data_IF_108913852944
#
_entry.id   IF_108913852944
#
_cell.length_a   1.000
_cell.length_b   1.000
_cell.length_c   1.000
_cell.angle_alpha   90.00
_cell.angle_beta   90.00
_cell.angle_gamma   90.00
#
_symmetry.space_group_name_H-M   'P 1'
#
loop_
_entity.id
_entity.type
_entity.pdbx_description
1 polymer ?
#
# COMPACT_ATOMS: atom_id res chain seq x y z
N UNK A 1 22.10 -12.81 -3.92
CA UNK A 1 20.77 -12.86 -3.00
C UNK A 1 19.67 -11.80 -3.57
N UNK A 2 19.69 -10.34 -4.78
CA UNK A 2 18.81 -9.92 -5.22
C UNK A 2 18.27 -11.09 -6.36
N UNK A 3 18.65 -11.68 -7.10
CA UNK A 3 18.88 -12.50 -8.83
C UNK A 3 17.41 -13.25 -7.97
N UNK A 4 16.95 -13.31 -7.30
CA UNK A 4 15.94 -14.15 -6.34
C UNK A 4 14.34 -13.52 -6.45
N UNK A 5 14.84 -11.95 -5.84
CA UNK A 5 13.73 -11.02 -6.16
C UNK A 5 12.83 -11.09 -7.35
N UNK A 6 11.83 -11.00 -7.35
CA UNK A 6 10.42 -10.41 -7.92
C UNK A 6 10.12 -9.24 -7.91
N UNK A 7 11.11 -8.39 -8.79
CA UNK A 7 10.53 -6.72 -8.41
C UNK A 7 9.14 -6.31 -8.60
N UNK A 8 8.92 -6.76 -9.91
CA UNK A 8 7.67 -6.31 -10.47
C UNK A 8 6.25 -6.77 -9.10
N UNK A 9 6.47 -7.68 -8.57
CA UNK A 9 5.26 -7.80 -7.65
C UNK A 9 5.20 -6.72 -6.37
N UNK A 10 6.36 -5.81 -5.96
CA UNK A 10 6.59 -5.23 -5.10
C UNK A 10 5.63 -3.65 -5.14
N UNK A 11 4.92 -2.90 -4.39
CA UNK A 11 4.24 -1.99 -4.19
C UNK A 11 5.76 -1.06 -3.61
N UNK A 12 5.97 -0.70 -4.45
CA UNK A 12 6.99 0.39 -3.79
C UNK A 12 6.34 1.20 -3.87
N UNK A 13 4.97 1.91 -4.37
CA UNK A 13 4.67 3.29 -4.02
C UNK A 13 4.22 3.16 -3.18
N UNK A 14 2.92 2.11 -2.26
CA UNK A 14 2.58 2.19 -1.33
C UNK A 14 3.99 2.18 -0.13
N UNK A 15 4.69 1.51 -0.28
CA UNK A 15 5.98 1.72 0.54
C UNK A 15 6.83 3.04 0.57
N UNK A 16 6.79 3.80 -0.72
CA UNK A 16 7.11 5.70 -0.59
C UNK A 16 6.23 6.11 0.02
N UNK A 17 4.69 6.02 0.35
CA UNK A 17 3.69 6.59 0.34
C UNK A 17 3.96 6.32 1.93
N UNK A 18 3.83 5.68 2.79
CA UNK A 18 4.18 5.23 4.04
C UNK A 18 5.15 5.90 4.61
N UNK A 19 6.34 5.66 4.10
CA UNK A 19 7.75 6.90 4.68
C UNK A 19 7.96 8.08 4.24
N UNK A 20 7.18 8.63 3.05
CA UNK A 20 6.32 10.04 3.17
C UNK A 20 5.45 10.77 4.34
N UNK A 21 4.23 9.84 4.43
CA UNK A 21 3.40 10.30 5.02
C UNK A 21 3.78 10.39 6.87
N UNK A 22 5.03 9.56 7.37
CA UNK A 22 5.58 8.94 8.27
C UNK A 22 6.39 10.35 8.42
N UNK A 23 6.75 10.74 7.70
CA UNK A 23 8.03 11.89 7.65
C UNK A 23 7.34 13.68 7.75
N UNK A 24 6.42 13.17 6.69
CA UNK A 24 5.37 14.51 6.78
C UNK A 24 4.79 14.45 8.29
N UNK A 25 4.47 13.61 8.63
CA UNK A 25 3.31 13.85 10.19
C UNK A 25 4.46 14.18 11.03
N UNK A 26 5.79 13.57 11.04
CA UNK A 26 6.65 13.94 11.86
C UNK A 26 7.02 15.62 11.83
N UNK A 27 6.92 16.31 10.30
CA UNK A 27 7.23 17.53 10.23
C UNK A 27 6.22 18.75 10.81
N UNK A 28 5.26 18.08 11.18
CA UNK A 28 4.26 18.75 11.75
C UNK A 28 3.79 19.06 13.56
N UNK A 29 4.76 17.87 13.75
CA UNK A 29 4.45 17.88 15.36
C UNK A 29 4.99 18.64 16.33
N UNK A 30 5.58 20.08 15.56
CA UNK A 30 5.71 21.55 16.06
C UNK A 30 4.46 22.29 16.50
N UNK A 31 2.90 21.90 15.66
CA UNK A 31 2.20 22.25 15.79
C UNK A 31 1.21 21.70 17.05
N UNK A 32 1.63 20.81 17.72
CA UNK A 32 1.02 19.99 18.71
C UNK A 32 0.50 20.95 19.68
N UNK A 33 1.59 21.62 20.22
CA UNK A 33 0.92 22.64 21.53
C UNK A 33 -0.17 23.60 21.16
N UNK A 34 -0.34 24.21 19.67
CA UNK A 34 -1.37 24.96 19.25
C UNK A 34 -2.80 24.54 18.84
N UNK A 35 -2.99 23.10 19.30
CA UNK A 35 -3.73 22.20 18.95
C UNK A 35 -4.55 21.84 20.19
N UNK A 36 -3.40 21.66 21.21
CA UNK A 36 -4.19 21.21 22.70
C UNK A 36 -4.51 23.01 23.20
N UNK A 37 -3.76 23.90 23.03
CA UNK A 37 -4.62 25.16 23.43
C UNK A 37 -5.51 25.89 22.81
N UNK A 38 -5.73 24.80 21.56
CA UNK A 38 -7.36 25.24 20.88
C UNK A 38 -8.38 24.50 21.28
N UNK A 39 -7.50 22.92 21.71
CA UNK A 39 -8.90 22.33 22.15
C UNK A 39 -8.99 22.51 23.78
N UNK A 40 -8.34 23.26 24.71
CA UNK A 40 -8.53 23.61 25.78
C UNK A 40 -9.49 24.86 25.78
N UNK A 41 -9.06 26.10 25.18
CA UNK A 41 -9.74 27.11 24.71
C UNK A 41 -11.90 26.51 24.61
N UNK A 42 -11.86 25.55 23.47
CA UNK A 42 -12.68 25.21 23.19
C UNK A 42 -13.79 24.57 24.16
N UNK A 43 -13.11 23.89 25.18
CA UNK A 43 -13.50 23.18 26.40
C UNK A 43 -14.08 24.91 27.53
N UNK A 44 -13.17 25.89 27.51
CA UNK A 44 -13.70 26.51 28.66
C UNK A 44 -14.37 27.18 27.88
N UNK A 45 -14.48 27.65 26.55
CA UNK A 45 -15.86 28.03 26.40
C UNK A 45 -16.82 27.29 26.90
N UNK A 46 -17.23 26.05 26.49
CA UNK A 46 -17.92 24.93 26.78
C UNK A 46 -18.62 25.41 28.18
N UNK A 47 -17.41 25.03 29.20
CA UNK A 47 -17.41 25.40 30.92
C UNK A 47 -18.33 26.97 30.75
N UNK A 48 -17.85 27.97 30.52
CA UNK A 48 -17.89 29.33 30.52
C UNK A 48 -19.47 29.42 30.07
N UNK A 49 -19.95 29.07 29.07
CA UNK A 49 -21.51 28.61 28.40
C UNK A 49 -22.41 27.59 29.37
N UNK A 50 -21.88 26.99 30.10
CA UNK A 50 -22.41 26.12 31.47
C UNK A 50 -23.02 26.87 32.50
N UNK A 51 -21.70 27.40 32.62
CA UNK A 51 -21.53 28.52 34.15
C UNK A 51 -22.84 29.77 34.03
N UNK A 52 -22.28 29.97 32.90
CA UNK A 52 -23.30 31.23 32.97
C UNK A 52 -25.14 31.18 33.18
N UNK A 53 -25.23 29.38 32.11
CA UNK A 53 -26.31 28.91 32.54
C UNK A 53 -27.12 28.66 33.78
N UNK A 54 -26.61 28.20 34.79
CA UNK A 54 -26.54 28.10 36.18
C UNK A 54 -26.67 29.28 36.78
N UNK A 55 -25.76 30.33 36.33
CA UNK A 55 -26.13 31.83 37.30
C UNK A 55 -27.15 32.48 37.00
N UNK A 56 -27.55 32.30 35.65
CA UNK A 56 -29.62 32.31 35.58
C UNK A 56 -30.33 31.71 36.07
N UNK A 57 -30.33 30.58 36.34
CA UNK A 57 -30.92 29.90 37.27
C UNK A 57 -31.63 28.51 36.08
N UNK A 58 -30.99 28.23 35.02
CA UNK A 58 -31.40 27.40 33.99
C UNK A 58 -30.73 26.14 34.48
N UNK A 59 -31.78 25.16 35.14
CA UNK A 59 -30.88 23.86 35.76
C UNK A 59 -30.94 23.03 34.80
N UNK A 60 -32.04 23.03 33.72
CA UNK A 60 -32.00 22.32 32.30
C UNK A 60 -31.02 21.78 31.52
N UNK A 61 -30.08 20.84 30.81
CA UNK A 61 -29.02 20.37 30.56
C UNK A 61 -29.99 20.66 28.55
N UNK A 62 -29.32 21.34 28.23
CA UNK A 62 -29.44 21.52 26.99
C UNK A 62 -28.85 20.65 25.85
N UNK A 63 -29.54 20.29 25.13
CA UNK A 63 -29.23 18.99 23.90
C UNK A 63 -27.74 19.31 23.78
N UNK A 64 -27.37 20.40 22.89
CA UNK A 64 -26.04 20.91 22.77
C UNK A 64 -25.55 22.35 23.21
N UNK A 65 -24.47 22.23 24.06
CA UNK A 65 -23.65 23.42 24.64
C UNK A 65 -22.83 23.92 23.38
N UNK A 66 -22.38 23.23 22.77
CA UNK A 66 -21.48 23.97 21.50
C UNK A 66 -22.20 23.52 20.28
N UNK A 67 -21.96 24.86 19.41
CA UNK A 67 -22.59 24.76 17.87
C UNK A 67 -21.91 22.89 17.04
N UNK A 68 -22.43 23.20 16.04
CA UNK A 68 -22.15 22.01 15.04
C UNK A 68 -21.03 22.22 14.32
N UNK A 69 -20.74 23.51 13.93
CA UNK A 69 -19.20 23.70 13.59
C UNK A 69 -17.93 23.54 14.32
N UNK A 70 -18.30 23.76 15.52
CA UNK A 70 -17.19 23.70 17.12
C UNK A 70 -17.34 22.49 17.72
N UNK A 71 -18.58 21.45 17.40
CA UNK A 71 -18.16 20.37 17.22
C UNK A 71 -17.24 19.56 16.14
N UNK A 72 -17.74 20.13 15.38
CA UNK A 72 -16.36 18.84 13.63
C UNK A 72 -15.31 19.49 13.98
N UNK A 73 -14.84 20.52 14.63
CA UNK A 73 -14.30 21.52 14.54
C UNK A 73 -12.87 20.96 16.20
N UNK A 74 -13.51 20.47 17.33
CA UNK A 74 -13.58 19.55 17.98
C UNK A 74 -12.94 18.39 17.80
N UNK A 75 -13.47 17.69 17.07
CA UNK A 75 -13.08 16.40 16.67
C UNK A 75 -12.10 16.29 15.67
N UNK A 76 -11.65 17.14 15.02
CA UNK A 76 -10.95 17.48 14.09
C UNK A 76 -9.56 17.85 14.67
N UNK A 77 -9.42 18.68 15.70
CA UNK A 77 -8.68 18.97 16.63
C UNK A 77 -8.33 17.98 17.57
N UNK A 78 -8.85 16.80 18.36
CA UNK A 78 -8.53 16.00 18.66
C UNK A 78 -7.97 14.78 18.23
N UNK A 79 -8.29 14.55 16.97
CA UNK A 79 -7.39 13.59 15.78
C UNK A 79 -6.47 14.20 15.72
N UNK A 80 -5.81 15.68 15.24
CA UNK A 80 -4.80 15.96 15.14
C UNK A 80 -3.67 15.51 16.47
N UNK A 81 -4.41 16.25 17.86
CA UNK A 81 -3.53 15.83 18.63
C UNK A 81 -2.97 14.06 18.96
N UNK A 82 -4.07 13.18 18.85
CA UNK A 82 -3.87 12.17 18.91
C UNK A 82 -2.89 11.21 17.60
N UNK A 83 -2.84 11.87 16.73
CA UNK A 83 -1.65 11.77 15.05
C UNK A 83 -0.36 12.07 15.40
N UNK A 84 -0.03 13.62 15.79
CA UNK A 84 1.15 13.81 16.44
C UNK A 84 1.83 13.22 17.75
N UNK A 85 0.80 13.27 18.98
CA UNK A 85 0.99 12.14 20.14
C UNK A 85 1.71 11.39 19.53
N UNK A 86 0.79 10.14 18.69
CA UNK A 86 1.61 8.97 18.24
C UNK A 86 3.14 9.30 17.55
N UNK A 87 3.15 9.51 16.55
CA UNK A 87 3.85 10.35 15.76
C UNK A 87 5.32 10.70 16.61
N UNK A 88 5.57 11.59 18.19
CA UNK A 88 6.27 11.81 18.66
C UNK A 88 7.47 10.34 19.17
N UNK A 89 6.45 9.34 19.71
CA UNK A 89 7.03 8.00 19.47
C UNK A 89 8.34 8.08 17.87
N UNK A 90 8.39 8.17 17.13
CA UNK A 90 9.11 7.86 15.95
C UNK A 90 10.45 9.24 15.86
N UNK A 91 10.34 10.30 16.58
CA UNK A 91 11.10 11.29 16.50
C UNK A 91 12.41 10.78 16.39
N UNK A 92 12.88 9.63 17.28
CA UNK A 92 14.13 8.70 17.03
C UNK A 92 14.82 8.41 15.78
N UNK A 93 13.70 8.47 14.70
CA UNK A 93 13.92 8.19 13.47
C UNK A 93 14.80 9.63 12.15
N UNK A 94 14.84 10.63 13.01
CA UNK A 94 14.95 11.56 12.90
C UNK A 94 17.00 12.14 12.95
N UNK A 95 17.53 12.34 12.01
CA UNK A 95 18.78 12.29 11.77
C UNK A 95 18.67 13.91 12.94
N UNK A 96 18.36 14.99 12.72
CA UNK A 96 18.59 15.92 13.80
C UNK A 96 18.00 15.90 15.08
N UNK A 97 17.33 14.39 15.56
CA UNK A 97 17.03 14.33 16.46
C UNK A 97 18.64 13.48 17.60
N UNK A 98 18.63 14.40 18.89
CA UNK A 98 19.56 13.78 19.77
C UNK A 98 19.57 12.90 21.19
N UNK A 99 19.85 11.89 21.23
CA UNK A 99 18.76 10.69 22.12
C UNK A 99 19.18 11.10 23.53
N UNK A 100 20.28 12.13 23.79
CA UNK A 100 20.96 12.62 25.01
C UNK A 100 19.70 13.67 25.60
N UNK A 101 18.83 14.12 24.96
CA UNK A 101 17.69 15.01 25.15
C UNK A 101 16.46 14.62 26.06
N UNK A 102 16.81 12.94 26.44
CA UNK A 102 15.24 12.61 27.14
C UNK A 102 15.59 13.11 28.86
N UNK A 103 14.47 13.97 29.08
CA UNK A 103 14.42 14.17 30.18
C UNK A 103 13.17 14.24 30.60
N UNK A 104 12.80 13.68 32.29
CA UNK A 104 11.43 12.88 32.90
C UNK A 104 10.37 14.14 32.93
N UNK A 105 11.39 15.55 33.15
CA UNK A 105 10.58 16.56 33.51
C UNK A 105 9.78 17.17 32.29
N UNK A 106 10.13 16.92 31.09
CA UNK A 106 9.57 17.23 29.74
C UNK A 106 8.16 17.01 29.70
N UNK A 107 7.12 17.52 28.71
CA UNK A 107 5.87 17.12 28.65
C UNK A 107 5.45 16.16 27.45
N UNK A 108 6.44 15.85 26.88
CA UNK A 108 6.30 15.59 25.20
C UNK A 108 6.96 14.40 25.41
N UNK A 109 6.24 13.29 25.68
CA UNK A 109 7.14 11.92 26.08
C UNK A 109 8.62 11.74 26.28
N UNK A 110 8.66 13.05 27.61
CA UNK A 110 9.91 12.78 27.95
C UNK A 110 11.23 13.57 26.55
N UNK A 111 10.63 13.92 25.39
CA UNK A 111 11.67 14.11 24.80
C UNK A 111 11.46 16.11 24.42
N UNK A 112 10.49 16.66 24.15
CA UNK A 112 10.25 18.20 24.37
C UNK A 112 9.46 18.86 25.26
N UNK A 113 10.08 20.06 25.93
CA UNK A 113 9.09 21.20 26.61
C UNK A 113 8.43 21.52 25.44
N UNK A 114 7.16 22.36 25.77
CA UNK A 114 7.01 23.21 25.14
C UNK A 114 7.66 23.72 23.94
N UNK A 115 8.62 25.00 24.41
CA UNK A 115 9.71 25.70 23.67
C UNK A 115 10.12 24.83 22.84
N UNK A 116 10.77 23.76 23.09
CA UNK A 116 11.84 22.82 22.16
C UNK A 116 10.50 22.34 21.19
N UNK A 117 9.64 21.95 21.62
CA UNK A 117 9.19 21.38 20.39
C UNK A 117 8.34 22.71 19.36
N UNK A 118 7.82 23.36 19.97
CA UNK A 118 7.35 24.72 19.11
C UNK A 118 8.67 25.04 18.30
N UNK A 119 9.72 25.34 18.34
CA UNK A 119 11.04 25.27 17.54
C UNK A 119 11.92 24.26 16.46
N UNK A 120 11.02 22.80 16.55
CA UNK A 120 11.29 21.73 16.07
C UNK A 120 10.89 21.67 14.74
N UNK A 121 12.27 21.67 14.21
CA UNK A 121 11.79 21.54 12.46
C UNK A 121 12.40 20.98 11.84
N UNK A 122 12.56 20.11 11.18
CA UNK A 122 12.78 19.04 10.77
C UNK A 122 12.62 19.18 9.13
N UNK A 123 14.37 18.79 8.30
CA UNK A 123 13.79 19.06 6.90
C UNK A 123 13.09 18.38 6.10
N UNK A 124 11.71 18.16 6.58
CA UNK A 124 10.65 17.22 5.94
C UNK A 124 10.55 17.55 4.34
N UNK A 125 10.40 18.98 4.29
CA UNK A 125 10.13 19.46 2.87
C UNK A 125 11.18 18.97 1.16
N UNK A 126 12.04 18.54 2.31
CA UNK A 126 12.98 17.59 1.31
C UNK A 126 12.87 16.56 0.99
N UNK A 127 12.62 15.68 2.11
CA UNK A 127 11.88 14.12 2.19
C UNK A 127 10.72 14.54 0.87
N UNK A 128 9.70 15.48 1.62
CA UNK A 128 8.87 15.57 0.14
C UNK A 128 8.98 15.85 -0.78
N UNK A 129 9.66 16.66 -1.00
CA UNK A 129 10.55 17.16 -2.94
C UNK A 129 10.89 15.79 -3.64
N UNK A 130 11.49 15.12 -2.81
CA UNK A 130 12.73 14.13 -3.19
C UNK A 130 11.61 12.83 -3.75
N UNK A 131 11.10 12.37 -2.52
CA UNK A 131 10.31 11.41 -2.86
C UNK A 131 8.41 11.69 -4.05
N UNK A 132 8.06 12.57 -3.72
CA UNK A 132 7.03 12.88 -4.33
C UNK A 132 6.81 14.08 -5.73
N UNK A 133 8.10 14.48 -5.94
CA UNK A 133 8.64 15.60 -6.63
C UNK A 133 9.70 14.69 -7.76
N UNK A 134 10.47 14.61 -7.46
CA UNK A 134 12.21 14.76 -8.24
C UNK A 134 12.14 13.21 -8.87
N UNK A 135 11.56 12.06 -8.22
CA UNK A 135 11.41 10.76 -8.36
C UNK A 135 10.78 10.51 -9.56
N UNK A 136 9.55 10.95 -9.79
CA UNK A 136 8.80 10.59 -10.61
C UNK A 136 9.19 11.34 -11.96
N UNK A 137 10.05 12.58 -12.07
CA UNK A 137 10.44 12.55 -12.96
C UNK A 137 11.69 12.54 -13.75
N UNK A 138 12.66 11.77 -12.74
CA UNK A 138 13.96 11.41 -13.03
C UNK A 138 13.62 9.58 -13.62
N UNK A 139 13.00 8.93 -12.87
CA UNK A 139 11.92 7.78 -13.46
C UNK A 139 11.95 7.89 -14.89
N UNK A 140 10.90 8.83 -15.28
CA UNK A 140 10.50 9.01 -17.20
C UNK A 140 11.46 9.34 -17.49
N UNK A 141 12.84 10.11 -17.28
CA UNK A 141 13.81 10.24 -17.77
C UNK A 141 14.90 8.91 -18.27
N UNK A 142 14.99 8.52 -17.13
CA UNK A 142 15.71 7.27 -17.30
C UNK A 142 14.99 6.15 -18.04
N UNK A 143 13.67 6.12 -18.24
CA UNK A 143 12.94 4.77 -18.93
C UNK A 143 13.41 5.22 -20.41
N UNK A 144 13.04 6.76 -20.51
CA UNK A 144 13.69 7.39 -22.44
C UNK A 144 15.15 7.51 -22.89
N UNK A 145 15.67 6.99 -21.72
CA UNK A 145 17.02 6.96 -21.69
C UNK A 145 17.40 5.57 -21.99
N UNK A 146 16.67 4.55 -21.54
CA UNK A 146 16.67 3.18 -21.49
C UNK A 146 16.02 2.87 -23.14
N UNK A 147 14.98 3.33 -23.52
CA UNK A 147 14.04 3.21 -24.94
C UNK A 147 15.61 3.80 -25.75
N UNK A 148 16.05 4.82 -25.71
CA UNK A 148 16.92 5.85 -26.60
C UNK A 148 18.14 4.38 -27.23
N UNK A 149 18.91 4.01 -25.91
CA UNK A 149 19.88 3.34 -25.74
C UNK A 149 19.55 1.69 -26.07
N UNK A 150 18.18 1.35 -26.45
CA UNK A 150 18.14 -0.01 -27.07
C UNK A 150 17.77 0.38 -29.02
N UNK A 151 17.04 1.65 -28.88
CA UNK A 151 17.06 2.27 -30.57
C UNK A 151 18.47 2.25 -31.43
N UNK A 152 19.45 2.46 -30.96
CA UNK A 152 21.08 2.05 -31.24
C UNK A 152 21.75 0.94 -30.86
N UNK A 153 20.94 0.00 -30.29
CA UNK A 153 21.64 -1.27 -29.56
C UNK A 153 21.71 -2.30 -31.25
N UNK A 154 22.75 -2.97 -31.20
CA UNK A 154 22.51 -3.77 -32.02
C UNK A 154 21.41 -5.24 -31.71
N UNK A 155 21.36 -5.49 -30.53
CA UNK A 155 20.76 -6.30 -29.53
C UNK A 155 19.37 -6.78 -30.44
N UNK A 156 18.52 -7.77 -30.04
CA UNK A 156 17.40 -7.90 -29.95
C UNK A 156 16.84 -7.51 -28.50
N UNK A 157 15.51 -6.76 -28.67
CA UNK A 157 14.91 -5.83 -27.67
C UNK A 157 14.86 -6.45 -26.36
N UNK A 158 14.48 -7.97 -26.34
CA UNK A 158 14.44 -8.98 -25.27
C UNK A 158 15.62 -9.04 -24.82
N UNK A 159 16.95 -9.76 -25.29
CA UNK A 159 18.38 -9.79 -25.16
C UNK A 159 19.32 -8.20 -24.36
N UNK A 160 18.98 -7.41 -25.12
CA UNK A 160 18.94 -5.69 -24.36
C UNK A 160 18.78 -5.60 -23.39
N UNK A 161 17.13 -5.98 -22.94
CA UNK A 161 16.32 -5.46 -21.95
C UNK A 161 17.10 -6.26 -20.63
N UNK A 162 17.34 -7.82 -20.96
CA UNK A 162 18.07 -9.04 -20.27
C UNK A 162 19.01 -8.37 -19.70
N UNK A 163 20.06 -8.06 -20.18
CA UNK A 163 21.66 -7.53 -19.91
C UNK A 163 21.47 -6.37 -19.40
N UNK A 164 20.51 -5.04 -19.79
CA UNK A 164 20.23 -4.19 -18.62
C UNK A 164 20.03 -4.31 -17.23
N UNK A 165 18.84 -5.22 -17.59
CA UNK A 165 18.22 -6.04 -15.89
C UNK A 165 19.28 -6.14 -15.21
N UNK A 166 20.55 -6.99 -15.70
CA UNK A 166 21.34 -7.99 -15.30
C UNK A 166 22.53 -7.05 -14.59
N UNK A 167 22.77 -5.92 -15.50
CA UNK A 167 23.37 -5.05 -14.72
C UNK A 167 22.82 -4.23 -13.01
N UNK A 168 21.56 -3.69 -13.54
CA UNK A 168 20.59 -3.07 -12.48
C UNK A 168 21.10 -3.65 -11.41
N UNK A 169 20.63 -5.27 -11.50
CA UNK A 169 20.76 -6.01 -10.41
C UNK A 169 22.18 -6.39 -9.81
N UNK A 170 23.02 -6.19 -10.81
CA UNK A 170 24.51 -6.35 -10.32
C UNK A 170 25.12 -5.44 -9.21
N UNK A 171 24.14 -3.95 -9.48
CA UNK A 171 24.29 -2.88 -8.11
C UNK A 171 24.38 -2.87 -6.77
N UNK A 172 25.00 -2.40 -5.71
CA UNK A 172 24.30 -2.32 -4.56
C UNK A 172 23.19 -1.68 -3.72
N UNK A 173 22.46 -2.46 -3.45
CA UNK A 173 21.44 -1.59 -2.61
C UNK A 173 21.49 -1.70 -1.40
N UNK A 174 21.70 0.01 -0.57
CA UNK A 174 21.94 0.15 0.74
C UNK A 174 20.58 -0.55 2.01
N UNK A 175 19.23 0.67 0.74
CA UNK A 175 17.94 0.42 1.03
C UNK A 175 16.92 -0.89 1.25
N UNK A 176 17.41 -1.71 0.22
CA UNK A 176 15.97 -2.55 -0.39
C UNK A 176 16.04 -3.93 0.49
N UNK A 177 16.50 -3.79 1.56
CA UNK A 177 16.25 -5.05 2.41
C UNK A 177 14.98 -4.04 3.71
N UNK A 178 15.48 -2.68 3.70
CA UNK A 178 14.27 -1.95 4.74
C UNK A 178 13.37 -1.88 4.15
N UNK A 179 12.97 -1.97 2.41
CA UNK A 179 12.30 -1.74 1.75
C UNK A 179 11.26 -2.62 1.57
N UNK A 180 11.99 -4.38 1.10
CA UNK A 180 11.13 -5.79 1.31
C UNK A 180 10.35 -5.98 2.69
N UNK A 181 11.27 -5.53 3.75
CA UNK A 181 10.69 -5.56 5.31
C UNK A 181 9.90 -4.89 5.74
N UNK A 182 9.79 -3.40 4.68
CA UNK A 182 8.43 -2.39 5.32
C UNK A 182 8.83 -1.71 6.34
N UNK A 183 9.97 -1.72 6.67
CA UNK A 183 10.85 -1.27 7.60
C UNK A 183 11.63 0.52 7.36
N UNK A 184 10.88 1.45 7.78
CA UNK A 184 10.91 2.82 7.87
C UNK A 184 12.55 3.05 7.63
N UNK A 185 12.64 4.25 6.91
CA UNK A 185 14.36 4.02 6.40
C UNK A 185 14.50 5.29 7.85
N UNK A 186 15.66 5.40 8.09
CA UNK A 186 15.61 6.37 9.20
C UNK A 186 16.60 7.51 8.70
N UNK A 187 16.57 8.85 9.18
CA UNK A 187 17.26 9.64 8.76
C UNK A 187 17.22 10.40 7.30
N UNK A 188 16.07 10.04 6.40
CA UNK A 188 15.81 10.69 5.75
C UNK A 188 15.97 12.23 5.60
N UNK A 189 15.54 13.02 6.62
CA UNK A 189 15.82 14.72 6.92
C UNK A 189 16.98 15.20 6.79
N UNK A 190 18.28 14.41 6.66
CA UNK A 190 19.21 14.44 5.78
C UNK A 190 19.30 14.30 4.42
N UNK A 191 19.90 15.44 4.02
CA UNK A 191 19.69 15.58 2.29
C UNK A 191 20.66 14.43 1.74
N UNK A 192 21.38 13.79 2.38
CA UNK A 192 22.41 13.37 1.48
C UNK A 192 22.03 11.62 1.62
N UNK A 193 21.65 11.43 2.50
CA UNK A 193 20.75 10.13 3.07
C UNK A 193 19.52 9.97 1.66
N UNK A 194 18.20 10.83 2.19
CA UNK A 194 17.26 11.14 0.80
C UNK A 194 17.63 11.15 -0.12
N UNK A 195 18.88 11.97 -0.40
CA UNK A 195 19.47 11.08 -2.12
C UNK A 195 19.54 10.44 -2.64
N UNK A 196 20.52 9.55 -1.62
CA UNK A 196 20.93 8.02 -1.66
C UNK A 196 19.50 7.20 -2.24
N UNK A 197 18.83 7.28 -0.63
CA UNK A 197 17.43 6.62 -1.27
C UNK A 197 17.05 6.77 -2.21
N UNK A 198 16.43 7.99 -2.62
CA UNK A 198 16.10 8.67 -3.99
C UNK A 198 16.29 7.88 -5.43
N UNK A 199 17.72 7.89 -5.43
CA UNK A 199 18.63 7.17 -6.26
C UNK A 199 18.40 5.45 -5.89
N UNK A 200 17.92 5.04 -5.36
CA UNK A 200 18.00 3.56 -4.63
C UNK A 200 16.38 3.22 -5.66
N UNK A 201 15.67 4.14 -5.03
CA UNK A 201 14.32 4.17 -6.05
C UNK A 201 13.86 4.03 -7.06
N UNK A 202 14.57 4.81 -7.83
CA UNK A 202 14.86 5.47 -8.99
C UNK A 202 15.36 3.79 -9.89
N UNK A 203 16.17 3.28 -9.48
CA UNK A 203 16.90 1.59 -9.89
C UNK A 203 15.95 0.38 -9.85
N UNK A 204 15.24 0.79 -8.39
CA UNK A 204 14.65 -0.50 -8.59
C UNK A 204 13.10 -0.49 -9.31
N UNK A 205 12.76 0.66 -9.50
CA UNK A 205 11.89 1.12 -10.00
C UNK A 205 12.05 0.95 -11.89
N UNK A 206 13.09 0.95 -11.94
CA UNK A 206 13.67 0.70 -13.81
C UNK A 206 14.07 -0.70 -13.65
N UNK A 207 14.46 -1.59 -12.73
CA UNK A 207 14.38 -2.86 -12.95
C UNK A 207 12.94 -3.02 -12.99
N UNK A 208 11.85 -2.68 -11.96
CA UNK A 208 10.19 -3.30 -12.63
C UNK A 208 9.73 -3.21 -13.70
N UNK A 209 10.27 -2.17 -14.44
CA UNK A 209 9.93 -1.83 -15.62
C UNK A 209 10.61 -2.65 -16.58
N UNK A 210 11.76 -2.76 -16.64
CA UNK A 210 12.63 -3.63 -17.26
C UNK A 210 11.79 -5.46 -17.20
N UNK A 211 11.48 -5.51 -15.98
CA UNK A 211 11.24 -6.77 -15.57
C UNK A 211 9.76 -7.47 -16.19
N UNK A 212 9.09 -6.06 -16.51
CA UNK A 212 7.75 -5.77 -16.84
C UNK A 212 7.94 -6.27 -18.39
N UNK A 213 8.80 -4.89 -18.56
CA UNK A 213 8.70 -5.39 -20.35
C UNK A 213 9.46 -6.93 -20.90
N UNK A 214 9.98 -7.36 -20.35
CA UNK A 214 10.87 -9.05 -20.80
C UNK A 214 9.51 -9.81 -20.29
N UNK A 215 8.32 -9.76 -19.11
CA UNK A 215 7.55 -10.44 -19.27
C UNK A 215 6.56 -10.22 -20.46
N UNK A 216 6.38 -9.21 -20.66
CA UNK A 216 5.37 -8.84 -22.11
C UNK A 216 5.86 -9.46 -23.46
N UNK A 217 6.94 -9.25 -23.56
CA UNK A 217 8.12 -9.44 -24.86
C UNK A 217 7.84 -11.60 -24.54
N UNK A 218 8.40 -11.76 -23.40
CA UNK A 218 8.68 -13.33 -23.51
C UNK A 218 6.51 -13.78 -23.58
N UNK A 219 5.43 -13.29 -23.04
CA UNK A 219 4.15 -13.68 -22.78
C UNK A 219 3.72 -12.76 -24.13
N UNK A 220 3.53 -12.77 -25.05
CA UNK A 220 2.81 -11.85 -25.97
C UNK A 220 1.36 -12.22 -26.22
N UNK A 221 1.11 -13.24 -26.03
CA UNK A 221 -0.62 -13.73 -25.84
C UNK A 221 -1.35 -13.16 -24.46
N UNK A 222 -0.10 -12.57 -23.46
CA UNK A 222 -1.18 -11.95 -22.37
C UNK A 222 -1.30 -10.25 -23.02
N UNK A 223 -1.11 -9.50 -23.87
CA UNK A 223 -1.27 -8.62 -24.17
C UNK A 223 -2.38 -8.46 -25.06
N UNK A 224 -3.08 -9.23 -26.01
CA UNK A 224 -3.79 -9.36 -27.23
C UNK A 224 -5.43 -9.41 -26.24
N UNK A 225 -5.53 -10.20 -25.30
CA UNK A 225 -6.51 -10.60 -24.35
C UNK A 225 -6.92 -9.30 -23.68
N UNK A 226 -6.28 -8.16 -22.92
CA UNK A 226 -6.92 -7.05 -22.21
C UNK A 226 -8.11 -6.56 -22.67
N UNK A 227 -8.26 -6.42 -23.79
CA UNK A 227 -9.53 -5.68 -24.89
C UNK A 227 -11.30 -6.57 -24.21
N UNK A 228 -10.92 -7.77 -24.50
CA UNK A 228 -12.38 -7.89 -23.95
C UNK A 228 -12.41 -9.42 -23.02
N UNK A 229 -12.15 -9.01 -21.86
CA UNK A 229 -12.38 -10.30 -21.13
C UNK A 229 -13.71 -10.13 -20.52
N UNK A 230 -14.37 -10.53 -21.42
CA UNK A 230 -16.21 -11.05 -20.63
C UNK A 230 -15.76 -11.40 -18.74
N UNK A 231 -16.45 -10.83 -18.31
CA UNK A 231 -16.37 -11.24 -16.93
C UNK A 231 -16.72 -12.67 -16.63
N UNK A 232 -16.53 -13.05 -15.80
CA UNK A 232 -16.85 -14.68 -15.64
C UNK A 232 -18.21 -14.42 -14.44
N UNK A 233 -18.84 -15.19 -14.53
CA UNK A 233 -20.10 -15.13 -13.69
C UNK A 233 -19.68 -15.92 -12.53
N UNK A 234 -20.79 -15.48 -11.28
CA UNK A 234 -20.66 -15.82 -10.44
C UNK A 234 -20.30 -17.55 -10.36
N UNK A 235 -21.15 -18.33 -11.06
CA UNK A 235 -20.65 -20.03 -10.83
C UNK A 235 -19.56 -20.00 -11.20
N UNK A 236 -18.82 -19.36 -12.37
CA UNK A 236 -17.32 -19.46 -12.74
C UNK A 236 -16.22 -19.44 -11.81
N UNK A 237 -16.43 -18.10 -10.92
CA UNK A 237 -15.56 -17.49 -10.27
C UNK A 237 -15.99 -18.93 -8.44
N UNK A 238 -16.78 -19.00 -8.50
CA UNK A 238 -17.13 -20.48 -7.10
C UNK A 238 -16.54 -21.24 -7.74
N UNK A 239 -16.31 -21.75 -8.90
CA UNK A 239 -15.71 -22.91 -9.36
C UNK A 239 -14.26 -22.56 -9.31
N UNK A 240 -13.92 -21.52 -9.86
CA UNK A 240 -12.22 -21.41 -9.46
C UNK A 240 -11.47 -21.75 -7.97
N UNK A 241 -12.38 -21.04 -7.09
CA UNK A 241 -12.06 -20.95 -5.82
C UNK A 241 -12.16 -22.35 -5.29
N UNK A 242 -13.32 -22.97 -5.53
CA UNK A 242 -13.63 -24.20 -5.05
C UNK A 242 -12.22 -25.35 -5.52
N UNK A 243 -11.72 -24.93 -6.85
CA UNK A 243 -10.89 -26.29 -7.57
C UNK A 243 -8.96 -25.73 -6.94
N UNK A 244 -8.49 -24.17 -6.74
CA UNK A 244 -7.98 -23.83 -6.18
C UNK A 244 -7.39 -24.03 -4.90
N UNK A 245 -8.72 -24.30 -3.88
CA UNK A 245 -8.44 -25.10 -2.46
C UNK A 245 -8.34 -26.57 -2.17
N UNK A 246 -9.12 -26.83 -3.71
CA UNK A 246 -9.00 -28.73 -3.88
C UNK A 246 -7.22 -29.21 -4.14
N UNK A 247 -7.08 -28.27 -4.73
CA UNK A 247 -5.43 -28.06 -5.25
C UNK A 247 -4.67 -27.67 -4.64
N UNK A 248 -4.39 -27.38 -3.47
CA UNK A 248 -3.59 -26.82 -2.28
C UNK A 248 -3.18 -25.79 -2.04
N UNK A 249 -3.52 -24.95 -3.42
CA UNK A 249 -2.84 -23.52 -4.03
C UNK A 249 -3.64 -22.53 -2.87
N UNK A 250 -5.04 -22.61 -2.82
CA UNK A 250 -5.49 -22.25 -1.77
C UNK A 250 -5.45 -22.96 -0.16
N UNK A 251 -5.01 -21.99 0.49
CA UNK A 251 -5.35 -22.48 2.28
C UNK A 251 -6.37 -21.53 2.81
N UNK A 252 -7.25 -21.93 2.75
CA UNK A 252 -8.88 -21.77 3.95
C UNK A 252 -7.82 -21.44 5.32
N UNK A 253 -7.60 -20.51 5.67
CA UNK A 253 -7.91 -20.17 7.47
C UNK A 253 -7.50 -18.74 7.70
N UNK A 254 -8.30 -17.88 8.90
CA UNK A 254 -8.19 -16.74 9.69
C UNK A 254 -7.81 -15.37 8.77
N UNK A 255 -8.96 -14.41 9.17
CA UNK A 255 -9.12 -13.16 8.29
C UNK A 255 -8.17 -11.96 8.85
N UNK A 256 -6.85 -12.64 9.31
CA UNK A 256 -5.79 -11.72 9.88
C UNK A 256 -4.19 -11.72 9.04
N UNK A 257 -4.34 -12.49 7.93
CA UNK A 257 -2.99 -12.89 7.04
C UNK A 257 -3.18 -12.32 5.40
N UNK A 258 -2.00 -11.66 5.47
CA UNK A 258 -2.35 -10.85 3.71
C UNK A 258 -2.13 -11.95 2.86
N UNK A 259 -2.96 -11.84 2.11
CA UNK A 259 -3.81 -12.61 1.19
C UNK A 259 -3.62 -12.06 -0.03
N UNK A 260 -2.99 -10.98 -0.47
CA UNK A 260 -2.43 -10.17 -1.09
C UNK A 260 -1.96 -10.82 -2.80
N UNK A 261 -1.10 -11.81 -2.36
CA UNK A 261 -0.92 -12.54 -3.70
C UNK A 261 -1.38 -13.72 -3.96
N UNK A 262 -2.58 -14.05 -3.28
CA UNK A 262 -3.22 -15.14 -3.84
C UNK A 262 -4.49 -14.33 -4.19
N UNK A 263 -5.11 -12.99 -4.44
CA UNK A 263 -6.02 -12.71 -4.53
C UNK A 263 -5.54 -11.91 -5.93
N UNK A 264 -4.05 -11.17 -5.60
CA UNK A 264 -3.64 -11.17 -7.30
C UNK A 264 -4.07 -12.50 -8.32
N UNK A 265 -3.27 -13.21 -7.70
CA UNK A 265 -3.55 -14.86 -8.57
C UNK A 265 -4.86 -15.03 -9.26
N UNK A 266 -6.25 -14.60 -8.31
CA UNK A 266 -7.77 -14.91 -8.63
C UNK A 266 -7.84 -13.49 -9.66
N UNK A 267 -7.74 -12.83 -9.44
CA UNK A 267 -8.05 -11.52 -10.11
C UNK A 267 -7.49 -11.84 -11.76
N UNK A 268 -5.96 -11.93 -12.12
CA UNK A 268 -5.44 -12.24 -12.93
C UNK A 268 -6.13 -13.54 -13.90
N UNK A 269 -6.84 -14.35 -13.29
CA UNK A 269 -7.30 -15.49 -14.00
C UNK A 269 -8.91 -15.14 -14.14
N UNK A 270 -9.41 -13.85 -12.81
CA UNK A 270 -10.71 -13.83 -12.83
C UNK A 270 -10.97 -12.44 -14.19
N UNK A 271 -9.60 -12.33 -14.96
CA UNK A 271 -9.91 -10.86 -15.48
C UNK A 271 -10.55 -9.50 -15.04
N UNK A 272 -10.01 -9.45 -13.83
CA UNK A 272 -10.60 -8.34 -12.67
C UNK A 272 -9.15 -7.32 -12.81
N UNK A 273 -9.85 -6.03 -13.45
CA UNK A 273 -8.37 -5.22 -13.30
C UNK A 273 -8.36 -4.44 -12.04
N UNK A 274 -7.40 -4.66 -11.09
CA UNK A 274 -6.87 -4.45 -9.74
C UNK A 274 -6.17 -3.43 -9.79
N UNK A 275 -6.84 -1.87 -9.51
CA UNK A 275 -6.16 -0.76 -9.28
C UNK A 275 -5.82 -0.06 -7.73
N UNK A 276 -6.47 -0.53 -6.93
CA UNK A 276 -6.19 -0.60 -5.17
C UNK A 276 -6.71 -1.64 -4.15
N UNK A 277 -6.04 -1.77 -3.07
CA UNK A 277 -6.81 -2.27 -2.06
C UNK A 277 -7.79 -2.67 -2.00
N UNK A 278 -8.06 -4.06 -2.16
CA UNK A 278 -9.40 -5.35 -2.05
C UNK A 278 -10.13 -4.58 -0.58
N UNK A 279 -10.55 -3.33 -0.59
CA UNK A 279 -11.81 -3.51 0.19
C UNK A 279 -13.44 -3.76 -0.03
N UNK A 280 -13.12 -4.37 -1.35
CA UNK A 280 -14.74 -4.49 -2.12
C UNK A 280 -15.12 -6.02 -1.11
N UNK A 281 -15.68 -5.87 -0.81
CA UNK A 281 -16.94 -6.65 0.22
C UNK A 281 -17.19 -7.61 -0.96
N UNK A 282 -17.49 -7.14 -2.24
CA UNK A 282 -18.06 -8.10 -3.19
C UNK A 282 -17.04 -8.99 -3.78
N UNK A 283 -15.82 -9.32 -3.54
CA UNK A 283 -15.12 -10.01 -4.04
C UNK A 283 -15.31 -11.53 -2.72
N UNK A 284 -15.59 -10.97 -1.29
CA UNK A 284 -15.72 -11.68 -0.13
C UNK A 284 -17.55 -11.92 -0.26
N UNK A 285 -18.07 -11.53 -1.43
CA UNK A 285 -19.38 -11.85 -1.29
C UNK A 285 -19.40 -13.05 -2.09
N UNK A 286 -18.75 -13.21 -3.41
CA UNK A 286 -18.63 -14.61 -3.84
C UNK A 286 -17.83 -15.64 -3.12
N UNK A 287 -17.00 -15.32 -2.50
CA UNK A 287 -16.64 -16.40 -1.66
C UNK A 287 -17.70 -17.11 -0.28
N UNK A 288 -18.51 -15.99 0.16
CA UNK A 288 -19.78 -16.91 1.11
C UNK A 288 -20.82 -17.31 0.23
N UNK A 289 -21.33 -16.64 -1.29
CA UNK A 289 -21.91 -18.05 -2.06
C UNK A 289 -21.52 -19.61 -1.74
N UNK A 290 -20.32 -19.65 -2.25
CA UNK A 290 -19.65 -21.19 -1.99
C UNK A 290 -19.94 -21.90 -0.71
N UNK A 291 -20.61 -21.04 0.35
CA UNK A 291 -20.26 -21.90 1.47
C UNK A 291 -21.65 -22.45 2.50
N UNK A 292 -22.43 -22.48 1.47
CA UNK A 292 -23.81 -23.39 1.40
C UNK A 292 -23.34 -24.71 0.83
N UNK A 293 -23.50 -25.39 1.43
CA UNK A 293 -23.77 -27.41 0.79
C UNK A 293 -24.57 -27.67 -0.05
N UNK A 294 -25.65 -26.82 0.04
CA UNK A 294 -26.77 -26.92 -0.99
C UNK A 294 -26.31 -26.43 -2.35
N UNK A 295 -25.57 -25.35 -2.41
CA UNK A 295 -24.58 -24.51 -3.82
C UNK A 295 -23.45 -25.17 -4.42
N UNK A 296 -22.72 -26.44 -3.68
CA UNK A 296 -21.67 -26.98 -4.45
C UNK A 296 -22.31 -27.84 -5.76
N UNK A 297 -23.21 -28.57 -5.75
CA UNK A 297 -23.35 -29.46 -6.43
C UNK A 297 -24.38 -28.53 -7.84
N UNK A 298 -24.63 -27.43 -7.77
CA UNK A 298 -25.11 -26.36 -9.12
C UNK A 298 -23.98 -25.38 -9.38
N UNK A 299 -22.49 -25.58 -8.60
CA UNK A 299 -21.27 -25.17 -9.52
C UNK A 299 -20.61 -26.15 -10.26
N UNK A 300 -20.25 -27.11 -9.83
CA UNK A 300 -19.91 -28.60 -10.22
C UNK A 300 -20.83 -29.13 -11.61
N UNK A 301 -21.22 -28.02 -12.23
CA UNK A 301 -21.58 -28.88 -13.34
C UNK A 301 -20.86 -28.98 -14.54
N UNK A 302 -20.89 -29.98 -15.39
CA UNK A 302 -20.00 -30.27 -16.29
C UNK A 302 -19.87 -29.06 -17.22
N UNK A 303 -20.81 -28.44 -17.42
CA UNK A 303 -21.01 -26.84 -18.18
C UNK A 303 -19.93 -26.05 -17.87
N UNK A 304 -20.06 -25.91 -16.03
CA UNK A 304 -19.43 -24.60 -15.81
C UNK A 304 -17.76 -25.35 -15.96
N UNK A 305 -17.44 -26.51 -15.71
CA UNK A 305 -16.25 -26.67 -15.63
C UNK A 305 -15.27 -26.42 -17.02
N UNK A 306 -16.26 -27.22 -18.19
CA UNK A 306 -15.98 -26.58 -19.69
C UNK A 306 -15.80 -25.47 -19.91
N UNK A 307 -16.73 -24.34 -19.60
CA UNK A 307 -16.54 -23.35 -19.72
C UNK A 307 -15.30 -22.28 -18.93
N UNK A 308 -15.07 -23.17 -17.69
CA UNK A 308 -13.58 -22.40 -16.96
C UNK A 308 -12.78 -22.66 -17.55
N UNK A 309 -12.57 -24.53 -17.67
CA UNK A 309 -11.39 -24.70 -18.84
C UNK A 309 -11.28 -24.19 -19.70
N UNK A 310 -12.34 -23.89 -21.24
CA UNK A 310 -12.16 -23.29 -22.02
C UNK A 310 -11.39 -22.09 -22.08
N UNK A 311 -11.83 -21.13 -20.87
CA UNK A 311 -11.48 -19.71 -20.55
C UNK A 311 -9.37 -20.04 -20.24
N UNK A 312 -9.52 -21.05 -19.32
CA UNK A 312 -7.93 -21.20 -18.87
C UNK A 312 -7.06 -21.71 -19.54
N UNK A 313 -7.48 -22.80 -20.66
CA UNK A 313 -6.64 -22.81 -22.11
C UNK A 313 -5.35 -22.17 -22.45
N UNK A 314 -5.57 -20.97 -22.43
CA UNK A 314 -4.52 -20.23 -22.58
C UNK A 314 -3.63 -19.26 -21.65
N UNK A 315 -4.10 -19.98 -20.74
CA UNK A 315 -2.79 -19.86 -19.63
C UNK A 315 -1.92 -21.00 -19.06
N UNK A 316 -0.94 -20.88 -18.82
CA UNK A 316 0.50 -21.55 -18.36
C UNK A 316 0.69 -22.23 -17.39
N UNK A 317 -0.93 -22.59 -16.61
CA UNK A 317 -1.26 -23.35 -15.60
C UNK A 317 -1.83 -24.80 -15.97
N UNK A 318 -0.72 -25.54 -16.89
CA UNK A 318 -1.12 -26.66 -17.40
C UNK A 318 -1.32 -27.56 -16.23
N UNK A 319 -0.86 -27.73 -15.04
CA UNK A 319 -1.37 -28.64 -14.62
C UNK A 319 -2.59 -28.23 -13.44
N UNK A 320 -3.24 -27.12 -13.53
CA UNK A 320 -4.64 -27.05 -12.85
C UNK A 320 -5.21 -27.14 -14.29
N UNK A 321 -5.27 -27.28 -15.45
CA UNK A 321 -6.40 -27.43 -16.11
C UNK A 321 -6.25 -29.32 -16.20
N UNK A 322 -4.79 -30.29 -16.18
CA UNK A 322 -4.94 -31.25 -16.05
C UNK A 322 -6.07 -32.20 -14.69
N UNK A 323 -5.41 -31.03 -13.74
CA UNK A 323 -6.66 -31.23 -12.71
C UNK A 323 -8.13 -31.09 -12.75
N UNK A 324 -8.49 -29.95 -13.49
CA UNK A 324 -9.66 -29.30 -13.81
C UNK A 324 -10.12 -30.84 -14.84
N UNK A 325 -9.83 -30.97 -15.73
CA UNK A 325 -9.96 -32.07 -16.63
C UNK A 325 -10.41 -33.50 -15.58
N UNK A 326 -9.58 -33.95 -14.75
CA UNK A 326 -9.80 -34.68 -14.15
C UNK A 326 -11.05 -34.99 -13.14
N UNK A 327 -11.32 -34.01 -12.39
CA UNK A 327 -12.56 -33.59 -11.88
C UNK A 327 -13.93 -33.78 -13.02
N UNK A 328 -14.12 -32.95 -13.92
CA UNK A 328 -14.74 -32.95 -14.97
C UNK A 328 -14.99 -34.84 -15.29
N UNK A 329 -14.05 -35.47 -15.08
CA UNK A 329 -14.48 -36.88 -15.58
C UNK A 329 -14.99 -38.10 -14.45
N UNK A 330 -14.90 -37.40 -13.43
CA UNK A 330 -15.46 -37.84 -12.13
C UNK A 330 -17.17 -37.29 -11.91
N UNK A 331 -17.49 -36.28 -12.85
CA UNK A 331 -19.02 -35.72 -12.77
C UNK A 331 -19.58 -36.84 -13.59
N UNK A 332 -21.21 -37.60 -13.33
CA UNK A 332 -21.27 -38.07 -13.97
C UNK A 332 -22.56 -37.41 -14.69
#
# INVERSE_FOLDING_TARGET
MIENINFRLLDIDKYVNEVTDTYWTLGQINELPFYESEFNQIHFKKYKRQTRRLAKGITTEPKQILTETEIKELKNIENKIKIYKTALSKVCILDCYNPQNIDTSKKYNSLFNKAELEKFNPNISGVYTQLKGIIPTLLEVSIEEIENEFKTSPLQKIDYYKNRLQKLKAANFMYLESILNGVIVDRLDDNSKCFEFSGELVKIKEIQYLENKIFELENPQIENNLGDYKKLSQKEIALLFYTLDAFGIFIKYKVSQDLTSQIKLICVICGLDYKSKIQDQRIYKYWRSVHSDHDIERVRTKENYENLIGRLKDTDFKEFIAFLNNHLKDLK
#
